data_IF_566671960869
#
_entry.id   IF_566671960869
#
_cell.length_a   1.000
_cell.length_b   1.000
_cell.length_c   1.000
_cell.angle_alpha   90.00
_cell.angle_beta   90.00
_cell.angle_gamma   90.00
#
_symmetry.space_group_name_H-M   'P 1'
#
loop_
_entity.id
_entity.type
_entity.pdbx_description
1 polymer ?
#
# COMPACT_ATOMS: atom_id res chain seq x y z
N UNK A 1 26.88 -5.98 58.86
CA UNK A 1 28.52 -5.14 58.20
C UNK A 1 27.78 -4.45 56.75
N UNK A 2 27.37 -3.41 56.58
CA UNK A 2 26.72 -2.84 55.90
C UNK A 2 28.13 -2.01 55.05
N UNK A 3 28.59 -2.63 54.20
CA UNK A 3 29.43 -1.60 52.98
C UNK A 3 28.69 -1.54 51.49
N UNK A 4 29.18 -0.30 51.27
CA UNK A 4 28.62 -0.34 49.78
C UNK A 4 26.79 0.20 50.02
N UNK A 5 26.97 1.47 50.31
CA UNK A 5 25.72 2.18 49.86
C UNK A 5 26.58 3.41 49.36
N UNK A 6 26.77 3.59 47.98
CA UNK A 6 27.31 4.78 47.33
C UNK A 6 26.27 5.88 47.31
N UNK A 7 24.89 5.64 47.30
CA UNK A 7 24.48 7.26 48.01
C UNK A 7 25.02 7.54 49.10
N UNK A 8 24.55 7.21 50.16
CA UNK A 8 25.01 7.45 51.75
C UNK A 8 26.63 8.61 51.57
N UNK A 9 27.38 7.35 50.85
CA UNK A 9 28.57 8.30 51.46
C UNK A 9 28.85 9.91 50.13
N UNK A 10 27.65 10.07 48.91
CA UNK A 10 27.63 10.80 48.37
C UNK A 10 26.70 12.20 49.04
N UNK A 11 25.93 12.02 49.99
CA UNK A 11 25.16 12.82 50.81
C UNK A 11 25.73 13.58 51.72
N UNK A 12 26.81 12.73 52.87
CA UNK A 12 28.19 13.23 53.63
C UNK A 12 28.81 13.52 52.83
N UNK A 13 29.38 13.77 51.46
CA UNK A 13 30.59 14.45 50.85
C UNK A 13 29.73 15.88 49.99
N UNK A 14 27.97 15.90 50.05
CA UNK A 14 27.72 16.89 50.05
C UNK A 14 27.25 18.22 50.51
N UNK A 15 27.17 17.70 52.09
CA UNK A 15 27.36 18.70 53.25
C UNK A 15 28.86 19.10 53.46
N UNK A 16 30.15 18.48 53.31
CA UNK A 16 31.39 18.79 53.11
C UNK A 16 31.92 19.44 52.40
N UNK A 17 31.37 20.06 50.97
CA UNK A 17 31.61 20.77 49.73
C UNK A 17 30.13 22.21 49.82
N UNK A 18 29.74 21.86 50.77
CA UNK A 18 29.56 23.30 51.14
C UNK A 18 29.78 24.59 51.69
N UNK A 19 31.19 24.01 52.13
CA UNK A 19 31.73 24.97 53.12
C UNK A 19 33.09 25.03 52.41
N UNK A 20 33.90 24.61 51.03
CA UNK A 20 34.96 24.45 50.80
C UNK A 20 35.59 25.03 49.27
N UNK A 21 35.81 25.88 48.64
CA UNK A 21 36.28 26.58 47.59
C UNK A 21 37.08 25.34 46.73
N UNK A 22 36.55 24.66 45.92
CA UNK A 22 37.18 24.03 45.01
C UNK A 22 36.01 24.01 43.37
N UNK A 23 36.56 24.43 42.63
CA UNK A 23 35.57 24.22 41.04
C UNK A 23 36.07 22.68 40.78
N UNK A 24 35.02 21.84 41.18
CA UNK A 24 35.06 20.97 40.61
C UNK A 24 33.98 20.21 39.75
N UNK A 25 33.62 20.59 38.45
CA UNK A 25 32.88 20.43 37.73
C UNK A 25 32.43 18.97 37.66
N UNK A 26 31.26 18.73 38.67
CA UNK A 26 31.04 17.12 39.08
C UNK A 26 30.52 16.74 37.70
N UNK A 27 30.54 15.12 37.63
CA UNK A 27 29.96 14.97 36.73
C UNK A 27 28.34 14.82 36.04
N UNK A 28 27.69 14.68 37.54
CA UNK A 28 26.58 15.05 37.23
C UNK A 28 25.66 16.16 37.26
N UNK A 29 26.68 17.55 37.59
CA UNK A 29 26.02 18.83 36.85
C UNK A 29 26.35 18.63 35.36
N UNK A 30 27.45 18.15 34.64
CA UNK A 30 27.52 17.83 33.42
C UNK A 30 26.75 17.46 32.69
N UNK A 31 26.48 16.40 33.37
CA UNK A 31 24.71 15.21 32.80
C UNK A 31 23.30 16.05 32.90
N UNK A 32 23.11 17.14 33.70
CA UNK A 32 21.58 17.21 34.59
C UNK A 32 21.11 18.89 34.60
N UNK A 33 22.71 19.68 34.28
CA UNK A 33 22.46 21.11 34.39
C UNK A 33 21.89 21.48 33.33
N UNK A 34 20.68 20.92 32.55
CA UNK A 34 20.26 21.45 31.46
C UNK A 34 19.09 20.56 30.78
N UNK A 35 18.41 19.87 32.03
CA UNK A 35 17.31 19.39 31.18
C UNK A 35 15.89 20.34 30.74
N UNK A 36 15.91 21.74 31.25
CA UNK A 36 14.89 22.69 30.01
C UNK A 36 15.89 22.82 29.14
N UNK A 37 16.79 23.15 29.27
CA UNK A 37 17.25 23.34 27.71
C UNK A 37 17.76 22.12 26.61
N UNK A 38 16.95 20.81 27.16
CA UNK A 38 17.55 19.53 26.03
C UNK A 38 16.39 20.08 25.93
N UNK A 39 15.01 20.39 26.41
CA UNK A 39 13.47 20.19 25.76
C UNK A 39 13.38 21.30 24.16
N UNK A 40 13.99 22.39 24.63
CA UNK A 40 14.28 23.35 23.39
C UNK A 40 15.48 22.87 22.16
N UNK A 41 16.16 22.52 22.61
CA UNK A 41 17.16 22.02 21.71
C UNK A 41 16.87 20.76 21.12
N UNK A 42 15.62 19.89 21.80
CA UNK A 42 15.26 18.38 21.18
C UNK A 42 14.44 18.62 19.77
N UNK A 43 13.72 19.91 20.91
CA UNK A 43 12.50 20.69 20.25
C UNK A 43 12.83 21.46 18.98
N UNK A 44 14.04 22.28 19.07
CA UNK A 44 14.90 22.72 17.49
C UNK A 44 15.01 21.76 16.75
N UNK A 45 15.97 20.35 17.20
CA UNK A 45 16.51 19.49 16.52
C UNK A 45 15.47 18.65 16.14
N UNK A 46 14.55 19.00 16.37
CA UNK A 46 13.15 18.15 15.94
C UNK A 46 12.71 19.10 14.68
N UNK A 47 12.67 20.54 15.00
CA UNK A 47 12.09 21.53 14.03
C UNK A 47 13.00 21.58 12.62
N UNK A 48 15.03 21.08 12.83
CA UNK A 48 15.61 21.03 12.28
C UNK A 48 15.66 20.00 11.24
N UNK A 49 14.36 19.30 11.54
CA UNK A 49 15.37 17.90 10.84
C UNK A 49 15.67 18.20 9.05
N UNK A 50 16.78 17.97 8.85
CA UNK A 50 17.47 18.32 7.82
C UNK A 50 16.79 17.40 6.66
N UNK A 51 16.43 18.01 6.16
CA UNK A 51 15.54 17.78 4.50
C UNK A 51 16.21 17.55 3.37
N UNK A 52 16.25 17.03 2.11
CA UNK A 52 17.34 16.91 0.80
C UNK A 52 15.63 17.08 -0.14
N UNK A 53 15.95 18.21 -0.72
CA UNK A 53 15.05 18.59 -2.08
C UNK A 53 15.91 17.68 -2.94
N UNK A 54 15.19 17.18 -4.00
CA UNK A 54 15.20 16.50 -5.42
C UNK A 54 15.00 17.67 -6.05
N UNK A 55 16.11 17.64 -7.56
CA UNK A 55 16.45 18.79 -8.31
C UNK A 55 15.02 18.75 -9.51
N UNK A 56 14.33 20.12 -8.97
CA UNK A 56 12.58 19.42 -10.10
C UNK A 56 12.86 19.46 -11.40
N UNK A 57 14.17 19.54 -12.35
CA UNK A 57 13.77 19.14 -13.76
C UNK A 57 14.41 17.48 -13.65
N UNK A 58 14.83 16.96 -12.43
CA UNK A 58 15.38 15.89 -12.61
C UNK A 58 13.77 14.81 -12.01
N UNK A 59 13.45 15.42 -11.30
CA UNK A 59 11.70 14.76 -10.51
C UNK A 59 10.92 15.16 -11.81
N UNK A 60 11.16 16.36 -12.84
CA UNK A 60 9.51 16.11 -13.56
C UNK A 60 10.08 15.25 -14.86
N UNK A 61 11.28 14.79 -14.96
CA UNK A 61 11.91 14.43 -16.08
C UNK A 61 11.39 12.65 -15.73
N UNK A 62 12.03 12.36 -14.65
CA UNK A 62 11.45 10.80 -14.05
C UNK A 62 10.05 10.54 -14.08
N UNK A 63 8.94 11.58 -13.86
CA UNK A 63 7.44 11.68 -13.68
C UNK A 63 6.85 11.31 -15.97
N UNK A 64 7.62 12.31 -16.07
CA UNK A 64 7.12 12.35 -17.61
C UNK A 64 7.64 10.70 -18.41
N UNK A 65 9.10 10.32 -17.87
CA UNK A 65 10.04 9.26 -18.77
C UNK A 65 8.51 7.82 -18.47
N UNK A 66 8.23 7.85 -17.38
CA UNK A 66 7.23 6.74 -16.28
C UNK A 66 6.03 7.43 -17.02
N UNK A 67 5.53 8.00 -17.92
CA UNK A 67 4.01 8.01 -18.27
C UNK A 67 3.15 8.19 -17.05
N UNK A 68 3.44 9.35 -16.19
CA UNK A 68 2.71 10.13 -15.28
C UNK A 68 2.53 11.30 -15.78
N UNK A 69 0.75 10.93 -15.96
CA UNK A 69 0.10 12.53 -16.88
C UNK A 69 -0.32 13.24 -15.99
N UNK A 70 0.83 14.32 -16.26
CA UNK A 70 0.82 15.53 -15.70
C UNK A 70 0.55 16.77 -16.99
N UNK A 71 0.09 17.98 -16.37
CA UNK A 71 0.20 19.05 -17.38
C UNK A 71 1.67 19.82 -17.92
N UNK A 72 1.85 19.27 -19.50
CA UNK A 72 2.84 20.13 -19.84
C UNK A 72 3.04 21.99 -20.08
N UNK A 73 1.64 21.86 -20.43
CA UNK A 73 1.03 23.35 -20.51
C UNK A 73 0.52 24.23 -19.64
N UNK A 74 0.60 25.83 -19.58
CA UNK A 74 0.08 26.63 -18.73
C UNK A 74 -1.17 26.91 -19.01
N UNK A 75 -1.61 26.71 -20.00
CA UNK A 75 -2.76 26.73 -20.88
C UNK A 75 -4.01 26.02 -20.94
N UNK A 76 -3.65 24.48 -20.52
CA UNK A 76 -5.14 23.19 -20.48
C UNK A 76 -5.27 23.00 -18.61
N UNK A 77 -6.03 22.78 -18.09
CA UNK A 77 -6.20 22.08 -17.15
C UNK A 77 -5.45 20.80 -17.12
N UNK A 78 -5.01 20.55 -15.85
CA UNK A 78 -4.69 18.71 -16.03
C UNK A 78 -5.54 18.02 -16.29
N UNK A 79 -7.05 18.21 -15.94
CA UNK A 79 -8.52 17.24 -16.72
C UNK A 79 -8.51 17.49 -17.77
N UNK A 80 -8.09 18.56 -18.70
CA UNK A 80 -8.76 18.53 -20.12
C UNK A 80 -7.45 17.76 -20.79
N UNK A 81 -6.53 17.50 -20.52
CA UNK A 81 -4.75 16.41 -20.58
C UNK A 81 -5.43 15.45 -20.74
N UNK A 82 -6.03 15.08 -19.32
CA UNK A 82 -6.48 13.44 -18.96
C UNK A 82 -7.63 12.98 -20.04
N UNK A 83 -8.73 13.96 -19.84
CA UNK A 83 -9.93 13.70 -20.94
C UNK A 83 -9.28 13.49 -22.39
N UNK A 84 -8.33 14.29 -22.98
CA UNK A 84 -7.74 13.81 -24.16
C UNK A 84 -7.15 12.55 -24.46
N UNK A 85 -6.70 12.40 -23.68
CA UNK A 85 -5.84 10.89 -23.30
C UNK A 85 -6.94 9.91 -23.01
N UNK A 86 -8.39 10.20 -22.27
CA UNK A 86 -8.69 9.03 -22.08
C UNK A 86 -9.68 8.61 -23.18
N UNK A 87 -9.89 9.56 -23.78
CA UNK A 87 -10.76 9.27 -25.45
C UNK A 87 -9.72 8.40 -26.11
N UNK A 88 -8.69 8.32 -26.27
CA UNK A 88 -7.99 7.55 -27.07
C UNK A 88 -7.99 6.08 -26.47
N UNK A 89 -8.30 5.75 -25.35
CA UNK A 89 -8.37 4.52 -25.12
C UNK A 89 -9.89 3.38 -25.63
N UNK A 90 -9.98 2.35 -25.17
CA UNK A 90 -10.87 1.57 -25.41
C UNK A 90 -12.38 2.18 -24.92
N UNK A 91 -13.71 2.09 -25.34
CA UNK A 91 -15.33 2.30 -24.26
C UNK A 91 -15.00 1.86 -22.96
N UNK A 92 -15.32 2.26 -21.68
CA UNK A 92 -15.73 2.31 -20.33
C UNK A 92 -14.12 2.18 -20.03
N UNK A 93 -12.76 2.60 -20.62
CA UNK A 93 -11.34 3.02 -20.12
C UNK A 93 -11.15 4.46 -19.09
N UNK A 94 -11.11 4.27 -17.55
CA UNK A 94 -10.50 5.31 -16.94
C UNK A 94 -9.57 5.43 -16.19
N UNK A 95 -9.06 6.44 -15.87
CA UNK A 95 -7.81 7.16 -15.02
C UNK A 95 -8.24 7.79 -13.85
N UNK A 96 -7.65 7.08 -12.88
CA UNK A 96 -7.91 7.95 -11.14
C UNK A 96 -6.61 8.50 -11.10
N UNK A 97 -7.07 9.86 -10.72
CA UNK A 97 -6.00 10.81 -10.61
C UNK A 97 -5.98 11.22 -8.98
N UNK A 98 -4.99 11.23 -8.12
CA UNK A 98 -5.02 11.76 -6.43
C UNK A 98 -3.61 11.71 -5.90
N UNK A 99 -3.43 13.28 -6.15
CA UNK A 99 -2.83 14.18 -4.97
C UNK A 99 -3.12 13.57 -3.51
N UNK A 100 -2.02 13.74 -2.98
CA UNK A 100 -1.79 13.23 -1.43
C UNK A 100 -0.74 13.44 -0.80
N UNK A 101 -0.91 13.81 0.69
CA UNK A 101 0.02 14.50 1.32
C UNK A 101 0.64 13.19 2.48
N UNK A 102 1.73 13.05 2.61
CA UNK A 102 2.18 11.77 3.83
C UNK A 102 1.84 12.44 5.03
N UNK A 103 0.97 11.53 6.02
CA UNK A 103 0.93 11.92 6.96
C UNK A 103 2.03 11.64 8.10
N UNK A 104 2.98 10.06 7.72
CA UNK A 104 3.82 10.28 8.24
C UNK A 104 5.25 10.21 7.46
N UNK A 105 6.22 9.50 7.96
CA UNK A 105 7.37 9.71 6.77
C UNK A 105 6.90 7.68 6.41
N UNK A 106 7.59 7.84 5.00
CA UNK A 106 7.60 6.74 3.88
C UNK A 106 8.95 5.91 3.87
N UNK A 107 8.97 4.94 4.15
CA UNK A 107 9.92 3.62 3.77
C UNK A 107 9.60 2.55 3.10
N UNK A 108 10.35 2.45 2.14
CA UNK A 108 10.36 1.28 1.55
C UNK A 108 11.59 0.94 0.85
N UNK A 109 12.21 -0.52 1.39
CA UNK A 109 13.49 -0.78 1.75
C UNK A 109 14.06 -0.52 0.32
N UNK A 110 15.42 -0.18 -0.41
CA UNK A 110 15.97 -0.27 -1.63
C UNK A 110 17.03 -1.42 -1.29
N UNK A 111 16.60 -2.11 -2.64
CA UNK A 111 17.84 -3.76 -2.78
C UNK A 111 19.44 -3.09 -3.26
N UNK A 112 19.93 -1.71 -3.35
CA UNK A 112 20.99 -1.37 -3.27
C UNK A 112 21.81 -1.79 -1.76
N UNK A 113 22.61 -2.96 -2.65
CA UNK A 113 23.81 -3.44 -2.50
C UNK A 113 24.92 -2.76 -1.91
N UNK A 114 25.34 -1.39 -2.31
CA UNK A 114 26.27 -0.66 -1.99
C UNK A 114 25.71 0.71 -1.37
N UNK A 115 24.80 0.82 -0.58
CA UNK A 115 24.42 1.91 -0.08
C UNK A 115 25.17 2.36 1.33
N UNK A 116 25.17 3.73 1.67
CA UNK A 116 26.15 4.21 3.04
C UNK A 116 25.37 4.25 4.02
N UNK A 117 24.02 3.97 3.48
CA UNK A 117 23.05 3.84 4.96
C UNK A 117 22.67 2.79 5.18
N UNK A 118 22.13 1.69 6.38
CA UNK A 118 21.47 0.80 6.14
C UNK A 118 20.62 0.76 5.89
N UNK A 119 19.61 1.45 5.74
CA UNK A 119 18.34 1.20 5.39
C UNK A 119 18.10 2.14 4.38
N UNK A 120 18.26 2.44 3.03
CA UNK A 120 18.21 2.77 2.26
C UNK A 120 16.62 3.47 1.66
N UNK A 121 15.94 4.21 1.34
CA UNK A 121 14.93 4.35 0.61
C UNK A 121 14.58 4.25 -0.32
N UNK A 122 13.59 3.22 -0.79
CA UNK A 122 13.32 2.56 -2.64
C UNK A 122 13.71 3.87 -3.28
N UNK A 123 14.33 4.18 -4.49
CA UNK A 123 14.65 5.07 -5.60
C UNK A 123 14.59 4.26 -6.76
N UNK A 124 14.11 5.20 -8.16
CA UNK A 124 14.21 5.04 -9.39
C UNK A 124 15.61 4.58 -9.66
N UNK A 125 15.86 3.69 -10.30
CA UNK A 125 17.22 3.00 -10.40
C UNK A 125 18.29 4.25 -10.89
N UNK A 126 18.12 4.56 -12.27
CA UNK A 126 18.62 5.73 -13.08
C UNK A 126 18.68 7.23 -12.63
N UNK A 127 17.62 7.99 -12.24
CA UNK A 127 17.45 8.89 -11.51
C UNK A 127 17.80 9.14 -10.08
N UNK A 128 17.72 7.50 -9.40
CA UNK A 128 17.48 7.62 -8.05
C UNK A 128 16.63 9.07 -7.02
N UNK A 129 15.66 8.86 -7.41
CA UNK A 129 14.79 9.78 -7.34
C UNK A 129 13.91 8.69 -6.23
N UNK A 130 13.34 8.92 -4.98
CA UNK A 130 12.35 7.82 -4.18
C UNK A 130 11.42 7.47 -4.59
N UNK A 131 10.82 6.41 -4.22
CA UNK A 131 9.40 6.20 -5.20
C UNK A 131 8.78 5.27 -4.19
N UNK A 132 7.59 5.33 -4.67
CA UNK A 132 6.37 4.09 -4.54
C UNK A 132 6.62 3.12 -6.32
N UNK A 133 6.91 1.75 -5.97
CA UNK A 133 6.59 1.08 -7.55
C UNK A 133 5.45 1.07 -8.01
N UNK A 134 5.03 0.63 -8.47
CA UNK A 134 3.74 0.14 -9.07
C UNK A 134 3.32 -0.71 -8.82
N UNK A 135 3.85 -1.60 -8.69
CA UNK A 135 3.83 -3.28 -7.77
C UNK A 135 3.45 -3.02 -6.49
N UNK A 136 4.33 -2.29 -5.72
CA UNK A 136 3.89 -1.70 -4.61
C UNK A 136 2.08 -1.30 -3.99
N UNK A 137 1.97 -0.10 -5.35
CA UNK A 137 0.41 0.54 -5.64
C UNK A 137 -0.86 -0.81 -5.39
N UNK A 138 -0.14 -1.91 -6.51
CA UNK A 138 -0.69 -2.60 -6.65
C UNK A 138 -0.84 -3.34 -5.46
N UNK A 139 0.01 -4.00 -4.48
CA UNK A 139 0.65 -4.72 -3.45
C UNK A 139 -0.57 -4.05 -2.23
N UNK A 140 -0.66 -3.03 -2.09
CA UNK A 140 -1.57 -2.34 -0.77
C UNK A 140 -2.89 -1.85 -1.00
N UNK A 141 -3.27 -1.52 -2.76
CA UNK A 141 -4.49 -1.96 -2.73
C UNK A 141 -5.20 -3.16 -3.09
N UNK A 142 -4.36 -4.41 -3.62
CA UNK A 142 -4.62 -5.54 -3.84
C UNK A 142 -5.46 -6.30 -2.06
N UNK A 143 -4.44 -5.71 -0.66
CA UNK A 143 -4.48 -5.84 0.84
C UNK A 143 -5.65 -5.30 0.79
N UNK A 144 -6.17 -3.88 0.93
CA UNK A 144 -7.42 -2.87 0.96
C UNK A 144 -8.35 -4.11 0.00
N UNK A 145 -8.35 -4.62 -0.39
CA UNK A 145 -9.58 -5.34 -1.56
C UNK A 145 -10.33 -6.52 -0.60
N UNK A 146 -8.80 -6.96 -0.20
CA UNK A 146 -9.55 -8.02 1.03
C UNK A 146 -9.83 -7.50 2.03
N UNK A 147 -9.27 -6.49 3.19
CA UNK A 147 -10.35 -5.76 3.88
C UNK A 147 -11.80 -5.74 3.78
N UNK A 148 -12.05 -4.63 2.07
CA UNK A 148 -13.75 -4.86 1.65
C UNK A 148 -13.95 -6.08 1.45
N UNK A 149 -13.68 -7.21 1.13
CA UNK A 149 -13.98 -8.39 0.90
C UNK A 149 -14.55 -8.49 2.33
N UNK A 150 -13.71 -9.16 3.49
CA UNK A 150 -14.48 -9.25 5.18
C UNK A 150 -15.05 -8.53 5.09
N UNK A 151 -15.28 -7.49 4.85
CA UNK A 151 -16.14 -6.21 5.50
C UNK A 151 -17.63 -6.49 5.11
N UNK A 152 -17.86 -7.35 4.16
CA UNK A 152 -19.43 -7.83 3.76
C UNK A 152 -19.82 -8.58 4.21
N UNK A 153 -20.80 -8.66 5.09
CA UNK A 153 -21.67 -9.37 5.24
C UNK A 153 -22.77 -10.35 4.79
N UNK A 154 -23.02 -9.89 3.35
CA UNK A 154 -24.17 -10.27 2.43
C UNK A 154 -23.21 -10.69 1.24
N UNK A 155 -23.30 -12.15 0.75
CA UNK A 155 -23.12 -13.20 -0.16
C UNK A 155 -22.81 -12.25 -1.18
N UNK A 156 -23.83 -11.37 -1.82
CA UNK A 156 -24.12 -10.86 -3.07
C UNK A 156 -22.89 -9.45 -3.37
N UNK A 157 -23.25 -8.89 -2.00
CA UNK A 157 -21.88 -7.92 -2.05
C UNK A 157 -20.58 -8.21 -1.97
N UNK A 158 -20.28 -9.48 -1.43
CA UNK A 158 -18.67 -9.57 -1.09
C UNK A 158 -18.02 -10.47 -2.65
N UNK A 159 -19.15 -11.12 -3.06
CA UNK A 159 -19.01 -11.24 -4.54
C UNK A 159 -18.90 -10.03 -5.47
N UNK A 160 -19.57 -9.09 -5.57
CA UNK A 160 -18.91 -8.01 -6.16
C UNK A 160 -17.49 -7.79 -6.18
N UNK A 161 -16.88 -7.35 -5.15
CA UNK A 161 -15.49 -6.82 -4.72
C UNK A 161 -15.01 -7.83 -5.08
N UNK A 162 -15.38 -9.13 -5.46
CA UNK A 162 -14.40 -10.26 -5.41
C UNK A 162 -13.89 -10.23 -6.71
N UNK A 163 -15.13 -10.41 -7.75
CA UNK A 163 -15.71 -9.85 -9.40
C UNK A 163 -14.16 -8.53 -9.51
N UNK A 164 -14.45 -7.88 -9.02
CA UNK A 164 -13.70 -6.35 -9.20
C UNK A 164 -12.00 -7.18 -9.02
N UNK A 165 -11.41 -7.12 -7.80
CA UNK A 165 -10.85 -7.57 -7.66
C UNK A 165 -9.69 -8.56 -8.93
N UNK A 166 -10.52 -9.74 -9.03
CA UNK A 166 -9.95 -10.62 -10.01
C UNK A 166 -10.16 -9.80 -11.46
N UNK A 167 -10.98 -8.66 -12.08
CA UNK A 167 -10.55 -8.09 -12.66
C UNK A 167 -9.46 -7.16 -12.94
N UNK A 168 -9.42 -6.44 -11.80
CA UNK A 168 -8.89 -5.26 -11.94
C UNK A 168 -7.71 -5.97 -11.49
N UNK A 169 -7.08 -6.74 -10.42
CA UNK A 169 -5.35 -7.03 -10.13
C UNK A 169 -5.21 -8.33 -11.29
N UNK A 170 -6.18 -9.03 -11.62
CA UNK A 170 -5.93 -10.20 -12.98
C UNK A 170 -5.69 -11.53 -11.83
N UNK A 171 -5.77 -12.85 -12.37
CA UNK A 171 -5.90 -13.99 -12.18
C UNK A 171 -5.12 -15.19 -12.50
N UNK A 172 -3.99 -14.30 -12.58
CA UNK A 172 -2.45 -14.87 -13.15
C UNK A 172 -1.52 -15.43 -11.79
N UNK A 173 -2.27 -16.38 -11.12
CA UNK A 173 -1.65 -16.80 -9.70
C UNK A 173 -1.55 -18.63 -10.36
N UNK A 174 -0.10 -18.69 -9.59
CA UNK A 174 0.08 -20.32 -9.72
C UNK A 174 -1.39 -21.18 -8.88
N UNK A 175 -2.40 -20.67 -7.80
CA UNK A 175 -2.90 -21.43 -7.72
C UNK A 175 -4.35 -21.57 -8.82
N UNK A 176 -4.40 -20.53 -9.51
CA UNK A 176 -5.81 -20.22 -10.32
C UNK A 176 -5.27 -20.87 -12.02
N UNK A 177 -3.84 -21.24 -12.36
CA UNK A 177 -3.66 -21.74 -13.25
C UNK A 177 -3.57 -23.33 -12.91
N UNK A 178 -3.30 -23.74 -11.58
CA UNK A 178 -3.88 -24.71 -10.79
C UNK A 178 -5.24 -25.69 -11.29
N UNK A 179 -5.76 -24.64 -10.39
CA UNK A 179 -7.35 -24.35 -10.20
C UNK A 179 -8.01 -24.70 -11.93
N UNK A 180 -7.48 -23.74 -13.06
CA UNK A 180 -8.11 -23.98 -14.51
C UNK A 180 -7.52 -24.93 -15.03
N UNK A 181 -6.30 -25.69 -15.01
CA UNK A 181 -5.60 -26.79 -15.83
C UNK A 181 -6.51 -28.23 -15.39
N UNK A 182 -6.68 -28.04 -13.94
CA UNK A 182 -7.69 -29.28 -13.68
C UNK A 182 -9.22 -29.04 -14.03
N UNK A 183 -10.04 -28.24 -14.06
CA UNK A 183 -10.93 -28.30 -14.84
C UNK A 183 -11.29 -27.73 -15.91
N UNK A 184 -10.01 -28.14 -16.92
CA UNK A 184 -10.10 -28.27 -17.89
C UNK A 184 -9.48 -29.74 -18.74
N UNK A 185 -8.06 -30.52 -17.97
CA UNK A 185 -7.90 -31.48 -17.87
C UNK A 185 -8.47 -32.98 -17.30
N UNK A 186 -9.53 -32.60 -16.52
CA UNK A 186 -10.33 -34.13 -15.84
C UNK A 186 -9.41 -34.91 -15.17
N UNK A 187 -8.09 -34.80 -15.58
CA UNK A 187 -7.16 -35.47 -14.90
C UNK A 187 -6.03 -35.13 -14.04
N UNK A 188 -6.14 -35.16 -12.64
CA UNK A 188 -5.78 -34.79 -11.87
C UNK A 188 -5.23 -35.33 -10.43
N UNK A 189 -4.65 -35.15 -9.31
CA UNK A 189 -4.69 -35.03 -7.72
C UNK A 189 -5.62 -33.95 -7.27
N UNK A 190 -6.98 -34.73 -6.95
CA UNK A 190 -8.38 -34.16 -6.24
C UNK A 190 -7.62 -33.67 -4.82
N UNK A 191 -6.26 -34.16 -3.95
CA UNK A 191 -5.64 -33.21 -3.15
C UNK A 191 -5.25 -32.10 -3.42
N UNK A 192 -4.62 -32.34 -4.12
CA UNK A 192 -3.70 -31.01 -5.13
C UNK A 192 -4.75 -29.86 -5.41
N UNK A 193 -5.63 -30.29 -5.90
CA UNK A 193 -6.85 -29.42 -6.37
C UNK A 193 -7.07 -28.59 -4.87
N UNK A 194 -7.45 -29.36 -4.02
CA UNK A 194 -8.58 -29.08 -2.84
C UNK A 194 -7.24 -27.84 -1.83
N UNK A 195 -6.49 -28.61 -1.90
CA UNK A 195 -5.18 -27.55 -1.36
C UNK A 195 -5.26 -26.12 -1.73
N UNK A 196 -4.85 -25.92 -3.19
CA UNK A 196 -4.96 -24.90 -4.46
C UNK A 196 -6.36 -23.99 -4.42
N UNK A 197 -7.32 -24.46 -4.10
CA UNK A 197 -8.79 -24.33 -3.71
C UNK A 197 -8.55 -23.37 -2.48
N UNK A 198 -8.21 -24.09 -1.49
CA UNK A 198 -8.10 -23.51 -0.07
C UNK A 198 -6.56 -22.39 0.14
N UNK A 199 -5.90 -22.20 -0.70
CA UNK A 199 -4.35 -21.57 -0.99
C UNK A 199 -5.08 -19.95 -1.34
N UNK A 200 -6.20 -20.30 -2.56
CA UNK A 200 -6.33 -18.92 -3.56
C UNK A 200 -7.64 -18.18 -2.42
N UNK A 201 -8.59 -18.82 -1.72
CA UNK A 201 -9.51 -18.48 -0.83
C UNK A 201 -9.07 -17.38 -0.11
N UNK A 202 -7.77 -18.15 0.44
CA UNK A 202 -6.69 -17.35 2.18
C UNK A 202 -6.26 -16.28 1.67
N UNK A 203 -5.12 -17.04 0.44
CA UNK A 203 -3.90 -15.85 0.77
C UNK A 203 -4.22 -15.25 -0.51
N UNK A 204 -5.25 -15.45 -1.20
CA UNK A 204 -5.21 -14.85 -2.63
C UNK A 204 -6.57 -13.60 -2.51
N UNK A 205 -7.34 -14.00 -2.47
CA UNK A 205 -9.59 -13.53 -1.77
C UNK A 205 -8.47 -12.73 -0.45
N UNK A 206 -8.42 -13.25 0.58
CA UNK A 206 -7.80 -12.72 1.72
C UNK A 206 -9.37 -13.18 3.02
N UNK A 207 -9.62 -14.53 1.95
CA UNK A 207 -11.20 -14.65 3.16
C UNK A 207 -11.02 -15.39 4.06
N UNK A 208 -11.35 -15.55 5.49
CA UNK A 208 -11.51 -16.02 6.45
C UNK A 208 -12.29 -17.65 6.24
N UNK A 209 -11.11 -18.30 6.72
CA UNK A 209 -11.67 -19.83 6.77
C UNK A 209 -11.85 -20.40 8.22
N UNK A 210 -13.45 -20.43 8.06
CA UNK A 210 -13.89 -21.25 9.06
C UNK A 210 -13.38 -22.63 9.11
N UNK A 211 -13.37 -23.78 10.55
CA UNK A 211 -13.32 -25.03 10.22
C UNK A 211 -14.51 -25.53 9.29
N UNK A 212 -15.64 -24.90 9.53
CA UNK A 212 -16.84 -25.76 8.31
C UNK A 212 -16.59 -25.89 7.13
N UNK A 213 -15.45 -24.68 6.40
CA UNK A 213 -15.81 -24.75 4.86
C UNK A 213 -14.68 -25.66 5.04
N UNK A 214 -13.37 -25.72 5.79
CA UNK A 214 -12.08 -26.49 5.55
C UNK A 214 -12.73 -28.13 5.69
N UNK A 215 -13.48 -28.55 6.13
CA UNK A 215 -14.54 -30.03 6.29
C UNK A 215 -15.18 -30.01 5.21
N UNK A 216 -16.19 -29.33 4.82
CA UNK A 216 -16.85 -29.28 3.43
C UNK A 216 -16.11 -29.57 2.73
N UNK A 217 -15.13 -28.75 2.22
CA UNK A 217 -14.05 -29.17 1.31
C UNK A 217 -13.48 -30.32 1.22
N UNK A 218 -12.81 -30.65 2.11
CA UNK A 218 -12.06 -31.89 2.55
C UNK A 218 -12.95 -33.28 2.27
N UNK A 219 -14.15 -33.07 2.72
CA UNK A 219 -14.91 -34.17 2.81
C UNK A 219 -15.72 -34.17 1.38
N UNK A 220 -15.46 -33.82 0.19
CA UNK A 220 -16.18 -33.78 -0.93
C UNK A 220 -15.14 -34.61 -2.31
N UNK A 221 -15.43 -35.73 -2.65
CA UNK A 221 -14.69 -36.12 -3.42
C UNK A 221 -14.88 -36.45 -4.84
N UNK A 222 -15.38 -35.02 -5.48
CA UNK A 222 -16.02 -35.04 -6.29
C UNK A 222 -15.69 -33.50 -6.89
N UNK A 223 -14.70 -33.77 -8.50
CA UNK A 223 -14.68 -32.40 -8.66
C UNK A 223 -16.21 -31.17 -9.02
N UNK A 224 -17.01 -31.71 -9.12
CA UNK A 224 -18.40 -30.85 -9.85
C UNK A 224 -18.85 -30.63 -8.38
N UNK A 225 -18.63 -31.38 -7.10
CA UNK A 225 -19.29 -30.38 -5.95
C UNK A 225 -18.30 -29.27 -5.52
N UNK A 226 -16.98 -29.49 -5.60
CA UNK A 226 -15.71 -28.39 -4.97
C UNK A 226 -15.86 -27.26 -6.00
N UNK A 227 -16.11 -27.35 -7.47
CA UNK A 227 -16.52 -26.46 -8.65
C UNK A 227 -17.87 -25.99 -7.61
N UNK A 228 -18.95 -26.49 -7.69
CA UNK A 228 -20.14 -25.85 -6.81
C UNK A 228 -19.90 -24.78 -5.93
N UNK A 229 -19.18 -25.59 -4.64
CA UNK A 229 -18.72 -24.50 -3.38
C UNK A 229 -17.84 -23.48 -4.26
N UNK A 230 -17.21 -23.37 -4.98
CA UNK A 230 -16.53 -22.39 -5.68
C UNK A 230 -17.41 -21.92 -6.37
N UNK A 231 -18.15 -22.01 -6.51
CA UNK A 231 -19.40 -21.22 -7.15
C UNK A 231 -20.43 -20.63 -6.42
N UNK A 232 -20.79 -20.92 -5.17
CA UNK A 232 -21.90 -20.95 -3.92
C UNK A 232 -20.35 -20.03 -3.11
N UNK A 233 -19.41 -20.04 -3.32
CA UNK A 233 -19.03 -18.96 -2.12
C UNK A 233 -18.08 -17.46 -2.82
N UNK A 234 -17.79 -17.66 -4.08
CA UNK A 234 -17.00 -16.99 -5.20
C UNK A 234 -17.26 -16.23 -6.33
N UNK A 235 -18.47 -17.09 -7.15
CA UNK A 235 -19.30 -16.41 -8.25
C UNK A 235 -20.32 -16.87 -8.65
N UNK A 236 -21.80 -16.52 -8.55
CA UNK A 236 -22.75 -17.25 -9.35
C UNK A 236 -22.87 -16.70 -11.23
N UNK A 237 -22.20 -15.96 -11.54
CA UNK A 237 -21.96 -15.57 -13.05
C UNK A 237 -21.31 -17.29 -13.86
N UNK A 238 -21.05 -18.16 -12.64
CA UNK A 238 -20.35 -19.55 -12.93
C UNK A 238 -21.70 -20.54 -13.02
N UNK A 239 -22.86 -20.17 -13.97
CA UNK A 239 -24.17 -21.04 -13.51
C UNK A 239 -23.93 -22.16 -14.78
N UNK A 240 -23.47 -23.04 -14.24
CA UNK A 240 -23.78 -24.47 -14.81
C UNK A 240 -23.97 -24.72 -16.60
N UNK A 241 -23.54 -24.09 -17.26
CA UNK A 241 -23.37 -24.76 -18.89
C UNK A 241 -22.13 -24.29 -19.93
N UNK A 242 -21.27 -23.88 -18.94
CA UNK A 242 -20.04 -23.31 -19.18
C UNK A 242 -18.98 -25.08 -19.13
N UNK A 243 -18.27 -25.47 -19.59
CA UNK A 243 -17.20 -26.14 -19.01
C UNK A 243 -15.85 -25.48 -18.93
N UNK A 244 -16.07 -24.25 -18.96
CA UNK A 244 -14.88 -23.78 -18.50
C UNK A 244 -15.24 -22.45 -17.28
N UNK A 245 -14.33 -21.92 -16.88
CA UNK A 245 -14.36 -20.64 -15.92
C UNK A 245 -14.67 -19.81 -16.54
N UNK A 246 -14.81 -18.49 -16.24
CA UNK A 246 -15.33 -16.96 -16.88
C UNK A 246 -13.81 -16.60 -16.56
N UNK A 247 -13.76 -15.80 -18.07
CA UNK A 247 -12.43 -15.25 -17.92
C UNK A 247 -11.84 -14.58 -17.29
N UNK A 248 -12.76 -14.11 -15.76
CA UNK A 248 -12.02 -12.99 -14.57
C UNK A 248 -11.39 -14.08 -13.90
N UNK A 249 -11.86 -15.60 -13.97
CA UNK A 249 -11.76 -16.87 -12.61
C UNK A 249 -9.98 -17.61 -14.03
N UNK A 250 -10.40 -17.07 -15.21
CA UNK A 250 -9.29 -17.94 -16.30
C UNK A 250 -7.70 -17.31 -15.89
N UNK A 251 -6.64 -18.14 -16.46
CA UNK A 251 -4.94 -16.87 -15.93
C UNK A 251 -5.45 -15.63 -17.42
N UNK A 252 -5.85 -14.43 -16.75
CA UNK A 252 -5.40 -12.71 -17.46
C UNK A 252 -4.85 -11.93 -16.87
N UNK A 253 -4.82 -11.13 -17.63
CA UNK A 253 -3.70 -9.80 -16.98
C UNK A 253 -4.79 -8.77 -16.28
N UNK A 254 -4.48 -8.15 -15.16
CA UNK A 254 -5.83 -7.45 -14.25
C UNK A 254 -5.88 -6.04 -15.68
N UNK A 255 -7.05 -5.80 -15.40
CA UNK A 255 -7.42 -4.33 -16.22
C UNK A 255 -6.70 -3.22 -15.58
N UNK A 256 -6.16 -3.41 -14.59
CA UNK A 256 -5.80 -1.73 -14.13
C UNK A 256 -4.15 -1.78 -14.02
N UNK A 257 -3.62 -0.75 -14.48
CA UNK A 257 -2.25 -0.39 -14.53
C UNK A 257 -1.65 0.41 -13.42
N UNK A 258 -0.75 0.12 -12.58
CA UNK A 258 -0.93 1.15 -11.30
C UNK A 258 0.75 1.66 -11.53
N UNK A 259 0.95 3.20 -12.24
CA UNK A 259 1.97 3.73 -11.83
C UNK A 259 2.88 3.87 -10.58
N UNK A 260 4.49 4.33 -10.77
CA UNK A 260 4.95 4.60 -9.65
C UNK A 260 4.73 5.90 -9.20
N UNK A 261 4.79 6.17 -7.99
CA UNK A 261 4.62 7.47 -7.29
C UNK A 261 6.05 8.23 -7.06
N UNK A 262 6.25 9.03 -7.46
CA UNK A 262 7.95 9.82 -7.29
C UNK A 262 7.68 10.53 -5.98
N UNK A 263 8.93 11.09 -5.23
CA UNK A 263 8.44 12.17 -4.69
C UNK A 263 10.12 13.08 -4.33
N UNK A 264 10.11 14.09 -4.17
CA UNK A 264 10.91 15.32 -4.17
C UNK A 264 12.03 15.39 -2.63
N UNK A 265 11.52 14.20 -1.93
CA UNK A 265 12.20 14.92 -0.47
C UNK A 265 12.55 13.60 -0.15
N UNK A 266 13.81 13.91 0.88
CA UNK A 266 14.44 12.88 1.53
C UNK A 266 14.77 13.16 3.16
N UNK A 267 14.32 12.55 3.57
CA UNK A 267 15.28 12.93 5.42
C UNK A 267 15.84 11.52 5.55
N UNK A 268 16.43 11.38 7.36
CA UNK A 268 16.70 10.64 8.29
C UNK A 268 15.85 10.52 9.42
N UNK A 269 15.38 9.32 9.68
CA UNK A 269 14.75 8.71 10.82
C UNK A 269 15.69 8.06 11.75
N UNK A 270 15.35 8.08 13.16
CA UNK A 270 16.01 7.00 14.00
C UNK A 270 14.54 6.29 14.72
N UNK A 271 14.99 5.23 14.88
CA UNK A 271 14.13 3.94 15.76
C UNK A 271 15.06 3.46 16.29
N UNK A 272 14.54 4.15 18.07
CA UNK A 272 15.98 2.66 19.02
C UNK A 272 15.02 1.92 19.68
N UNK A 273 15.19 0.70 18.97
CA UNK A 273 14.54 -0.34 20.11
C UNK A 273 14.95 -0.59 21.37
N UNK A 274 13.71 -0.85 22.36
CA UNK A 274 13.78 -0.67 23.83
C UNK A 274 14.27 -2.02 24.31
N UNK A 275 15.01 -2.53 25.22
CA UNK A 275 14.94 -3.98 25.96
C UNK A 275 13.88 -3.29 26.42
N UNK A 276 12.85 -4.49 27.08
CA UNK A 276 11.91 -4.28 27.41
C UNK A 276 12.32 -4.49 29.62
N UNK A 277 13.15 -5.71 29.42
CA UNK A 277 13.75 -5.95 30.50
C UNK A 277 14.16 -4.61 31.29
N UNK A 278 15.26 -4.45 30.58
CA UNK A 278 16.48 -2.80 30.93
C UNK A 278 15.67 -1.82 31.07
N UNK A 279 14.52 -1.32 30.05
CA UNK A 279 13.97 -0.21 29.64
C UNK A 279 14.72 0.80 29.00
N UNK A 280 15.80 0.35 28.74
CA UNK A 280 17.12 1.37 28.12
C UNK A 280 17.05 0.77 26.30
N UNK A 281 17.39 2.00 25.41
CA UNK A 281 17.60 1.84 24.18
C UNK A 281 18.68 0.65 24.21
N UNK A 282 18.36 0.08 22.67
CA UNK A 282 19.23 -0.97 22.80
C UNK A 282 20.75 -0.16 21.65
N UNK A 283 20.41 -0.41 20.38
CA UNK A 283 21.19 0.14 19.22
C UNK A 283 20.39 1.28 18.22
N UNK A 284 20.32 2.70 18.47
CA UNK A 284 19.83 3.67 16.69
C UNK A 284 19.80 2.91 15.53
N UNK A 285 18.66 3.14 14.74
CA UNK A 285 18.66 1.88 13.89
C UNK A 285 17.92 3.07 12.57
N UNK A 286 19.20 3.89 11.61
CA UNK A 286 18.52 4.53 10.99
C UNK A 286 17.88 4.15 9.58
N UNK A 287 17.15 5.03 9.07
CA UNK A 287 16.19 4.71 8.15
C UNK A 287 16.07 6.48 6.88
N UNK A 288 16.81 6.29 5.91
CA UNK A 288 16.44 7.06 4.89
C UNK A 288 15.11 6.77 4.57
N UNK A 289 14.46 8.15 4.19
CA UNK A 289 12.80 7.97 4.19
C UNK A 289 12.81 8.87 3.18
N UNK A 290 11.11 9.10 2.74
CA UNK A 290 10.86 10.27 2.92
C UNK A 290 10.03 11.37 3.47
N UNK A 291 10.25 12.20 4.13
CA UNK A 291 9.69 13.18 5.24
C UNK A 291 7.80 12.73 5.37
N UNK A 292 7.81 12.94 5.76
CA UNK A 292 5.93 13.44 6.53
C UNK A 292 6.09 14.57 5.96
N UNK A 293 4.54 15.20 4.93
CA UNK A 293 3.87 16.36 4.51
C UNK A 293 4.88 16.25 3.33
N UNK A 294 5.38 15.23 2.92
CA UNK A 294 5.62 15.12 1.16
C UNK A 294 4.63 14.77 0.74
N UNK A 295 4.28 15.67 -0.78
CA UNK A 295 3.34 15.49 -1.65
C UNK A 295 3.36 14.24 -2.60
N UNK A 296 2.67 13.38 -2.98
CA UNK A 296 2.82 12.60 -3.97
C UNK A 296 1.49 12.57 -4.91
N UNK A 297 1.38 11.75 -5.91
CA UNK A 297 0.83 11.97 -7.27
C UNK A 297 0.43 10.13 -7.61
N UNK A 298 -0.80 9.59 -6.81
CA UNK A 298 -1.73 8.54 -7.72
C UNK A 298 -1.75 8.52 -8.72
N UNK A 299 -1.78 7.69 -9.30
CA UNK A 299 -1.78 7.36 -11.31
C UNK A 299 -2.23 5.68 -10.94
N UNK A 300 -3.88 5.63 -11.52
CA UNK A 300 -4.12 4.39 -12.44
C UNK A 300 -4.97 4.45 -13.46
N UNK A 301 -4.53 3.51 -14.24
CA UNK A 301 -5.21 3.48 -15.56
C UNK A 301 -5.94 2.01 -15.52
N UNK A 302 -6.95 2.29 -15.86
CA UNK A 302 -7.94 1.10 -16.03
C UNK A 302 -7.98 1.01 -17.58
N UNK A 303 -8.06 -0.56 -17.80
CA UNK A 303 -8.58 -0.58 -19.84
C UNK A 303 -9.09 -2.07 -19.43
N UNK A 304 -10.53 -2.12 -19.98
CA UNK A 304 -11.11 -3.55 -20.26
C UNK A 304 -10.93 -4.14 -21.70
N UNK A 305 -9.97 -4.72 -21.43
CA UNK A 305 -9.20 -5.21 -23.09
C UNK A 305 -9.70 -6.22 -23.02
N UNK A 306 -10.15 -7.16 -21.93
CA UNK A 306 -11.11 -8.59 -22.30
C UNK A 306 -12.13 -8.34 -22.49
N UNK A 307 -12.85 -7.04 -22.52
CA UNK A 307 -14.13 -7.37 -22.84
C UNK A 307 -14.54 -6.81 -24.19
N UNK A 308 -13.75 -7.21 -24.98
CA UNK A 308 -14.31 -6.70 -26.51
C UNK A 308 -15.28 -7.42 -27.43
N UNK A 309 -15.44 -8.33 -26.56
CA UNK A 309 -16.53 -9.34 -27.14
C UNK A 309 -18.01 -9.41 -26.16
N UNK A 310 -17.58 -8.94 -25.14
CA UNK A 310 -18.99 -8.40 -24.01
C UNK A 310 -19.80 -7.31 -24.59
N UNK A 311 -21.05 -7.53 -24.05
CA UNK A 311 -22.44 -6.36 -24.38
C UNK A 311 -21.59 -5.38 -23.97
N UNK A 312 -21.63 -4.15 -24.56
CA UNK A 312 -21.33 -2.76 -23.42
C UNK A 312 -21.97 -2.31 -21.99
N UNK A 313 -23.38 -2.62 -22.05
CA UNK A 313 -23.80 -2.74 -21.00
C UNK A 313 -23.51 -3.33 -19.90
N UNK A 314 -22.83 -4.62 -19.56
CA UNK A 314 -22.34 -5.54 -19.21
C UNK A 314 -21.02 -4.81 -18.81
N UNK A 315 -20.24 -4.58 -19.89
CA UNK A 315 -18.79 -4.01 -19.32
C UNK A 315 -19.02 -2.16 -18.58
N UNK A 316 -19.76 -1.36 -18.82
CA UNK A 316 -20.11 -0.60 -18.31
C UNK A 316 -20.51 -0.48 -16.67
N UNK A 317 -21.43 -1.69 -16.13
CA UNK A 317 -21.25 -1.82 -15.09
C UNK A 317 -20.36 -2.48 -14.43
N UNK A 318 -19.54 -3.41 -14.75
CA UNK A 318 -18.09 -3.84 -14.26
C UNK A 318 -17.17 -2.80 -13.86
N UNK A 319 -17.12 -1.70 -15.31
CA UNK A 319 -16.38 -0.68 -14.97
C UNK A 319 -16.81 0.35 -13.51
N UNK A 320 -18.00 0.74 -13.83
CA UNK A 320 -18.66 1.46 -12.80
C UNK A 320 -18.20 0.89 -11.20
N UNK A 321 -18.57 -0.24 -11.09
CA UNK A 321 -17.97 -1.33 -9.75
C UNK A 321 -17.05 -1.06 -9.65
N UNK A 322 -15.84 -1.74 -10.38
CA UNK A 322 -14.76 -1.55 -10.56
C UNK A 322 -13.89 -0.02 -10.10
N UNK A 323 -14.21 1.23 -10.36
CA UNK A 323 -13.65 2.21 -10.26
C UNK A 323 -14.66 2.62 -8.72
N UNK A 324 -15.85 2.29 -8.38
CA UNK A 324 -16.30 2.44 -6.89
C UNK A 324 -15.16 1.83 -5.88
N UNK A 325 -14.91 0.28 -6.34
CA UNK A 325 -14.50 -0.44 -5.47
C UNK A 325 -12.70 0.02 -5.36
N UNK A 326 -12.16 0.95 -6.25
CA UNK A 326 -10.76 1.17 -6.29
C UNK A 326 -10.54 2.68 -5.82
N UNK A 327 -11.98 3.31 -5.97
CA UNK A 327 -11.68 4.64 -4.83
C UNK A 327 -12.08 4.44 -3.42
N UNK A 328 -12.66 3.19 -2.91
CA UNK A 328 -12.86 2.87 -1.62
C UNK A 328 -11.84 2.22 -1.10
N UNK A 329 -10.75 1.50 -1.94
CA UNK A 329 -9.52 0.60 -1.81
C UNK A 329 -8.80 1.71 -1.32
N UNK A 330 -8.45 2.92 -2.14
CA UNK A 330 -7.83 4.05 -2.09
C UNK A 330 -7.53 4.81 -0.75
N UNK A 331 -9.12 5.13 -0.35
CA UNK A 331 -9.54 5.94 0.62
C UNK A 331 -8.95 4.45 1.90
N UNK A 332 -8.67 3.68 1.97
CA UNK A 332 -8.60 2.27 2.83
C UNK A 332 -7.15 2.34 3.24
N UNK A 333 -6.28 2.74 2.04
CA UNK A 333 -4.55 2.29 2.14
C UNK A 333 -4.38 3.90 2.77
N UNK A 334 -5.23 4.61 2.54
CA UNK A 334 -4.39 6.58 3.12
C UNK A 334 -4.34 5.94 4.37
N UNK A 335 -5.23 4.98 4.87
CA UNK A 335 -5.11 4.81 6.29
C UNK A 335 -4.32 4.24 6.76
N UNK A 336 -4.03 2.69 6.17
CA UNK A 336 -3.35 1.37 6.37
C UNK A 336 -2.25 2.09 6.04
N UNK A 337 -1.70 2.76 5.32
CA UNK A 337 -0.49 3.30 4.97
C UNK A 337 0.54 2.39 3.83
N UNK A 338 1.30 2.94 3.54
CA UNK A 338 2.24 2.43 1.85
C UNK A 338 3.73 2.17 2.03
N UNK A 339 3.85 1.32 1.64
CA UNK A 339 5.07 0.44 2.32
C UNK A 339 5.16 0.05 2.96
N UNK A 340 6.50 0.29 3.77
CA UNK A 340 7.09 -0.72 5.29
C UNK A 340 6.72 0.00 6.45
N UNK A 341 7.21 -0.90 7.15
CA UNK A 341 7.05 -0.21 8.95
C UNK A 341 4.84 0.20 9.22
N UNK A 342 4.43 0.24 8.36
CA UNK A 342 2.60 0.75 8.30
C UNK A 342 2.33 0.36 9.67
N UNK A 343 2.89 -0.70 10.86
CA UNK A 343 2.35 -1.10 11.82
C UNK A 343 2.99 0.33 12.99
N UNK A 344 3.55 1.49 12.66
CA UNK A 344 3.65 2.67 12.99
C UNK A 344 3.40 3.47 12.49
N UNK A 345 2.71 3.06 11.48
CA UNK A 345 1.80 4.14 10.82
C UNK A 345 2.20 4.98 9.73
N UNK A 346 3.90 4.28 8.91
CA UNK A 346 4.57 4.58 8.18
C UNK A 346 3.55 4.65 7.26
N UNK A 347 3.71 5.72 6.28
CA UNK A 347 3.12 5.78 4.70
C UNK A 347 1.54 6.01 4.62
N UNK A 348 1.07 6.55 6.10
CA UNK A 348 0.00 6.95 5.53
C UNK A 348 -0.03 8.08 5.13
N UNK A 349 -1.32 9.02 4.60
CA UNK A 349 -1.66 10.02 3.58
C UNK A 349 -2.81 10.08 3.86
N UNK A 350 -3.01 11.57 3.42
CA UNK A 350 -4.51 12.14 3.13
C UNK A 350 -4.54 12.83 1.69
N UNK A 351 -5.84 12.26 1.31
CA UNK A 351 -5.64 12.85 -0.01
C UNK A 351 -6.18 14.23 -0.01
N UNK A 352 -6.13 14.76 -1.01
CA UNK A 352 -6.41 15.99 -1.05
C UNK A 352 -7.21 16.24 -2.01
N UNK A 353 -9.04 16.69 -1.16
CA UNK A 353 -10.37 16.79 -2.05
C UNK A 353 -10.30 17.38 -3.41
N UNK A 354 -9.41 18.16 -3.74
CA UNK A 354 -9.62 19.35 -4.83
C UNK A 354 -8.77 19.01 -5.80
N UNK A 355 -7.88 17.63 -5.64
CA UNK A 355 -7.07 17.39 -6.20
C UNK A 355 -7.18 15.54 -6.45
N UNK A 356 -8.43 14.74 -6.16
CA UNK A 356 -8.97 13.74 -6.34
C UNK A 356 -10.21 13.54 -7.32
N UNK A 357 -9.83 13.44 -8.28
CA UNK A 357 -10.62 12.77 -9.53
C UNK A 357 -10.56 11.92 -9.99
N UNK A 358 -11.37 11.01 -11.31
CA UNK A 358 -11.42 10.56 -11.72
C UNK A 358 -11.94 11.09 -13.63
N UNK A 359 -11.19 10.20 -15.00
CA UNK A 359 -11.65 10.87 -15.39
C UNK A 359 -11.62 9.55 -16.69
N UNK A 360 -12.89 9.28 -17.60
CA UNK A 360 -13.67 8.39 -18.20
C UNK A 360 -13.83 8.13 -19.81
N UNK A 361 -13.88 7.58 -20.13
CA UNK A 361 -14.15 7.11 -21.86
C UNK A 361 -15.54 6.73 -21.69
N UNK A 362 -16.94 7.92 -22.10
CA UNK A 362 -18.37 7.01 -21.92
C UNK A 362 -18.78 7.51 -20.73
N UNK A 363 -20.26 6.83 -20.67
CA UNK A 363 -20.84 7.74 -19.10
C UNK A 363 -21.31 6.56 -18.17
N UNK A 364 -20.02 6.68 -17.52
CA UNK A 364 -20.38 6.07 -16.16
C UNK A 364 -20.18 7.55 -14.98
N UNK A 365 -21.36 6.97 -14.25
CA UNK A 365 -21.26 7.67 -12.64
C UNK A 365 -20.76 6.50 -11.74
N UNK A 366 -19.99 6.65 -10.92
CA UNK A 366 -19.48 5.50 -9.57
C UNK A 366 -18.65 5.77 -8.24
N UNK A 367 -18.83 7.19 -8.21
CA UNK A 367 -17.81 7.68 -7.17
C UNK A 367 -18.10 9.02 -6.62
N UNK A 368 -17.61 9.32 -4.92
CA UNK A 368 -18.14 10.65 -4.64
C UNK A 368 -16.65 11.26 -5.26
N UNK A 369 -15.78 10.84 -6.10
CA UNK A 369 -14.46 11.99 -6.32
C UNK A 369 -14.63 12.89 -7.58
N UNK A 370 -13.90 13.98 -7.37
CA UNK A 370 -14.41 14.55 -8.86
C UNK A 370 -14.58 13.96 -10.08
N UNK A 371 -15.61 14.23 -11.49
CA UNK A 371 -14.99 13.76 -12.73
C UNK A 371 -14.53 14.57 -13.18
N UNK A 372 -13.64 14.52 -13.96
CA UNK A 372 -13.30 15.21 -15.18
C UNK A 372 -14.27 15.87 -16.43
N UNK A 373 -14.44 17.00 -15.78
CA UNK A 373 -15.42 17.82 -17.29
C UNK A 373 -14.41 17.91 -18.66
N UNK A 374 -15.48 17.21 -19.77
CA UNK A 374 -14.33 16.89 -21.10
C UNK A 374 -14.51 17.05 -22.08
#
# INVERSE_FOLDING_TARGET
MIKYDAFARAMINFNTLKNGKEEVNNYLELKFKNLTKKTDELDKFKKNKKEYSIWSEKFQTVQKMSGILIKEDKNNTDKDYLSNYIKKLPLHSFIIQAKFKLKQPYFSNDDDEFYIIQNPVLKEKAFKVPMVRGSGWKGALAGAFKELINEKDNFNEKKEVIDSYLRIFGAGSDSIKTIEDYLQSKNGDLGKFKEKLLEFILFELGMRIDKNLIDEINSQNSYETLKDILYKKISEKLQRDNKDLPIEFQTHKGRAIFYPTYFDRLSLEVINPHDRRKRAGTQPIYYEVVPEGTEGLLQIIYIPFDAVLKENDVIKKEAEKDLENLTSAIEKVSQNGIGAKTKLGWGTFELIDREKYYCINGDIEGTRWGKCQG
#
